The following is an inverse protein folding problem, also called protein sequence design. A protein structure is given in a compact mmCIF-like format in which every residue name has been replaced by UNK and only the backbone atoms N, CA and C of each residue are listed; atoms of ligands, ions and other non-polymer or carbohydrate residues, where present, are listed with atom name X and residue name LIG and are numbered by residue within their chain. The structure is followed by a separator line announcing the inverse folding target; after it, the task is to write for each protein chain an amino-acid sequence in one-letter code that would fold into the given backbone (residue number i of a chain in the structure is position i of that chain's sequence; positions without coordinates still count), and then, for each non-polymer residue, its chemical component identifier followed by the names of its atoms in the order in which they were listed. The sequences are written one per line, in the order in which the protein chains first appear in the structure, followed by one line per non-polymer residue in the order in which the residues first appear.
data_IF_252171403504
#
_entry.id   IF_252171403504
#
_cell.length_a   1.000
_cell.length_b   1.000
_cell.length_c   1.000
_cell.angle_alpha   90.00
_cell.angle_beta   90.00
_cell.angle_gamma   90.00
#
_symmetry.space_group_name_H-M   'P 1'
#
loop_
_entity.id
_entity.type
_entity.pdbx_description
1 polymer ?
#
# COMPACT_ATOMS: atom_id res chain seq x y z
N UNK A 1 -64.19 -8.58 1.14
CA UNK A 1 -64.81 -7.90 0.45
C UNK A 1 -63.99 -7.27 -0.77
N UNK A 2 -64.49 -8.11 -2.33
CA UNK A 2 -64.94 -7.78 -3.47
C UNK A 2 -63.29 -7.51 -4.04
N UNK A 3 -62.61 -7.79 -5.07
CA UNK A 3 -62.78 -7.89 -6.27
C UNK A 3 -62.15 -6.71 -7.49
N UNK A 4 -61.63 -6.95 -8.25
CA UNK A 4 -61.63 -7.84 -9.35
C UNK A 4 -60.69 -7.32 -10.67
N UNK A 5 -59.79 -8.55 -11.07
CA UNK A 5 -59.80 -8.72 -12.81
C UNK A 5 -60.04 -7.44 -13.64
N UNK A 6 -58.74 -7.18 -14.35
CA UNK A 6 -59.42 -7.88 -15.72
C UNK A 6 -58.06 -7.49 -16.62
N UNK A 7 -57.16 -8.71 -17.51
CA UNK A 7 -56.96 -8.97 -19.05
C UNK A 7 -56.94 -8.38 -19.99
N UNK A 8 -56.50 -7.60 -20.59
CA UNK A 8 -56.27 -7.67 -21.96
C UNK A 8 -54.84 -8.11 -22.75
N UNK A 9 -54.59 -8.79 -23.41
CA UNK A 9 -54.11 -9.52 -24.62
C UNK A 9 -54.53 -8.61 -25.77
N UNK A 10 -53.04 -7.49 -26.57
CA UNK A 10 -53.20 -8.18 -27.93
C UNK A 10 -51.79 -8.37 -28.75
N UNK A 11 -53.00 -9.55 -29.47
CA UNK A 11 -51.67 -9.89 -30.23
C UNK A 11 -51.55 -9.06 -31.99
N UNK A 12 -50.54 -9.70 -32.76
CA UNK A 12 -50.63 -9.47 -34.54
C UNK A 12 -49.83 -8.22 -34.99
N UNK A 13 -48.98 -8.22 -35.52
CA UNK A 13 -49.13 -8.45 -36.78
C UNK A 13 -47.39 -8.45 -37.29
N UNK A 14 -47.52 -9.76 -38.12
CA UNK A 14 -46.31 -10.05 -39.49
C UNK A 14 -46.45 -9.04 -40.25
N UNK A 15 -45.27 -8.64 -40.73
CA UNK A 15 -45.26 -8.20 -42.41
C UNK A 15 -43.77 -8.14 -43.05
N UNK A 16 -44.06 -9.26 -43.85
CA UNK A 16 -42.78 -9.88 -45.10
C UNK A 16 -43.00 -8.74 -46.02
N UNK A 17 -41.63 -8.31 -46.42
CA UNK A 17 -42.13 -7.34 -47.51
C UNK A 17 -40.33 -7.87 -48.21
N UNK A 18 -40.69 -8.87 -49.08
CA UNK A 18 -39.48 -9.12 -50.43
C UNK A 18 -39.70 -8.47 -51.58
N UNK A 19 -38.60 -8.17 -52.22
CA UNK A 19 -38.70 -7.26 -52.95
C UNK A 19 -37.43 -7.94 -53.98
N UNK A 20 -37.81 -8.60 -54.56
CA UNK A 20 -36.73 -8.58 -56.26
C UNK A 20 -36.91 -7.48 -56.87
N UNK A 21 -35.43 -7.34 -57.18
CA UNK A 21 -35.37 -6.51 -58.61
C UNK A 21 -34.40 -7.35 -59.10
N UNK A 22 -34.61 -7.36 -60.29
CA UNK A 22 -33.78 -7.85 -61.26
C UNK A 22 -32.64 -7.24 -61.70
N UNK A 23 -31.45 -7.78 -62.30
CA UNK A 23 -30.98 -7.22 -63.58
C UNK A 23 -30.67 -6.03 -64.38
N UNK A 24 -29.70 -5.81 -64.59
CA UNK A 24 -28.94 -5.26 -65.73
C UNK A 24 -27.87 -5.13 -66.52
N UNK A 25 -27.41 -6.46 -66.93
CA UNK A 25 -25.77 -6.39 -67.49
C UNK A 25 -25.83 -5.06 -68.69
N UNK A 26 -24.58 -4.94 -68.48
CA UNK A 26 -23.71 -4.36 -69.51
C UNK A 26 -22.47 -3.99 -69.27
N UNK A 27 -21.18 -4.90 -70.06
CA UNK A 27 -20.48 -5.26 -70.55
C UNK A 27 -19.61 -3.90 -70.89
N UNK A 28 -18.29 -3.62 -70.00
CA UNK A 28 -17.40 -2.51 -71.22
C UNK A 28 -16.36 -3.33 -70.11
N UNK A 29 -15.09 -3.46 -70.96
CA UNK A 29 -13.84 -4.23 -70.22
C UNK A 29 -13.16 -3.08 -69.52
N UNK A 30 -12.55 -2.98 -68.78
CA UNK A 30 -12.10 -2.24 -68.00
C UNK A 30 -11.10 -3.00 -66.99
N UNK A 31 -9.87 -3.05 -66.51
CA UNK A 31 -9.26 -3.29 -65.46
C UNK A 31 -9.62 -3.51 -64.15
N UNK A 32 -9.91 -4.64 -63.38
CA UNK A 32 -10.37 -5.32 -62.86
C UNK A 32 -8.93 -5.45 -61.12
N UNK A 33 -8.79 -4.07 -61.22
CA UNK A 33 -8.30 -4.21 -59.68
C UNK A 33 -8.96 -4.92 -58.50
N UNK A 34 -8.78 -5.93 -57.82
CA UNK A 34 -9.33 -6.85 -57.44
C UNK A 34 -8.66 -6.15 -55.98
N UNK A 35 -9.29 -5.41 -55.58
CA UNK A 35 -9.14 -5.15 -54.14
C UNK A 35 -9.03 -6.24 -53.09
N UNK A 36 -8.49 -6.78 -52.87
CA UNK A 36 -8.60 -8.09 -51.66
C UNK A 36 -8.37 -7.14 -50.63
N UNK A 37 -9.29 -6.71 -50.25
CA UNK A 37 -9.25 -6.08 -48.50
C UNK A 37 -9.15 -7.71 -47.86
N UNK A 38 -8.05 -7.66 -47.57
CA UNK A 38 -7.33 -8.30 -46.54
C UNK A 38 -7.16 -7.85 -45.30
N UNK A 39 -8.24 -7.92 -44.69
CA UNK A 39 -8.00 -7.33 -43.14
C UNK A 39 -7.14 -8.36 -42.42
N UNK A 40 -5.89 -7.51 -43.02
CA UNK A 40 -4.70 -7.78 -42.15
C UNK A 40 -5.24 -8.28 -40.49
N UNK A 41 -5.90 -9.45 -39.93
CA UNK A 41 -5.91 -9.22 -38.49
C UNK A 41 -5.41 -8.41 -37.85
N UNK A 42 -5.89 -6.98 -37.15
CA UNK A 42 -5.03 -6.57 -35.97
C UNK A 42 -4.68 -7.77 -35.38
N UNK A 43 -3.45 -7.45 -35.80
CA UNK A 43 -2.35 -8.39 -34.47
C UNK A 43 -2.22 -8.26 -32.60
N UNK A 44 -3.22 -8.40 -31.90
CA UNK A 44 -3.58 -8.16 -30.77
C UNK A 44 -2.61 -8.16 -30.09
N UNK A 45 -2.01 -6.91 -29.67
CA UNK A 45 -0.75 -6.35 -28.97
C UNK A 45 -0.99 -7.44 -27.68
N UNK A 46 0.70 -8.39 -27.88
CA UNK A 46 0.78 -8.70 -26.44
C UNK A 46 0.99 -8.12 -24.88
N UNK A 47 -0.21 -8.62 -24.24
CA UNK A 47 0.00 -8.07 -22.65
C UNK A 47 1.46 -7.85 -22.37
N UNK A 48 1.08 -6.78 -21.27
CA UNK A 48 2.60 -6.79 -20.47
C UNK A 48 2.04 -7.97 -19.44
N UNK A 49 3.14 -8.64 -18.69
CA UNK A 49 2.95 -9.30 -17.53
C UNK A 49 4.21 -8.56 -16.25
N UNK A 50 3.11 -9.17 -15.17
CA UNK A 50 4.16 -9.13 -14.32
C UNK A 50 3.77 -10.04 -12.73
N UNK A 51 4.88 -10.59 -11.97
CA UNK A 51 4.33 -11.59 -10.87
C UNK A 51 5.25 -10.89 -10.14
N UNK A 52 4.40 -10.60 -8.62
CA UNK A 52 4.97 -9.98 -7.62
C UNK A 52 5.04 -10.79 -6.54
N UNK A 53 6.38 -10.28 -5.83
CA UNK A 53 6.91 -10.99 -4.71
C UNK A 53 6.73 -9.97 -3.52
N UNK A 54 6.74 -10.46 -2.79
CA UNK A 54 6.76 -9.24 -1.76
C UNK A 54 7.62 -9.56 -0.28
N UNK A 55 8.86 -9.12 0.20
CA UNK A 55 10.28 -8.59 0.58
C UNK A 55 9.86 -7.90 1.36
N UNK A 56 10.70 -8.36 3.17
CA UNK A 56 11.42 -7.32 4.07
C UNK A 56 12.28 -7.90 4.71
N UNK A 57 13.47 -6.99 4.49
CA UNK A 57 14.69 -6.77 4.92
C UNK A 57 15.75 -7.52 3.88
N UNK A 58 15.43 -7.45 2.93
CA UNK A 58 15.26 -8.25 1.53
C UNK A 58 15.32 -10.07 1.80
N UNK A 59 14.62 -10.47 2.19
CA UNK A 59 14.07 -11.57 2.53
C UNK A 59 12.73 -11.89 1.64
N UNK A 60 12.90 -13.21 0.75
CA UNK A 60 11.48 -13.31 0.38
C UNK A 60 10.02 -13.60 1.44
N UNK A 61 8.95 -13.21 1.41
CA UNK A 61 8.06 -13.12 2.35
C UNK A 61 6.66 -13.66 1.48
N UNK A 62 6.88 -13.86 0.48
CA UNK A 62 5.59 -13.88 -0.65
C UNK A 62 5.08 -15.23 0.46
N UNK A 63 5.35 -16.09 0.77
CA UNK A 63 4.64 -16.88 1.11
C UNK A 63 3.90 -17.16 2.50
N UNK A 64 4.75 -15.86 3.29
CA UNK A 64 3.85 -15.93 4.41
C UNK A 64 2.20 -15.28 4.65
N UNK A 65 2.43 -14.87 3.29
CA UNK A 65 0.66 -14.18 3.33
C UNK A 65 0.52 -13.32 3.87
N UNK A 66 1.41 -12.29 4.24
CA UNK A 66 1.25 -11.18 5.53
C UNK A 66 0.75 -10.36 4.38
N UNK A 67 0.58 -9.90 3.25
CA UNK A 67 0.48 -8.89 2.15
C UNK A 67 -1.13 -9.05 2.13
N UNK A 68 -2.36 -8.62 2.39
CA UNK A 68 -3.43 -9.17 1.85
C UNK A 68 -3.95 -8.51 0.51
N UNK A 69 -3.70 -7.67 0.07
CA UNK A 69 -4.36 -6.74 -1.00
C UNK A 69 -3.43 -5.83 -1.87
N UNK A 70 -2.86 -5.70 -3.26
CA UNK A 70 -2.17 -5.25 -3.75
C UNK A 70 -2.74 -4.54 -4.70
N UNK A 71 -2.67 -3.17 -5.14
CA UNK A 71 -3.23 -2.41 -6.25
C UNK A 71 -1.79 -1.51 -7.21
N UNK A 72 -1.98 -2.01 -8.39
CA UNK A 72 -1.16 -1.83 -9.54
C UNK A 72 -1.62 -0.42 -9.73
N UNK A 73 -1.46 0.70 -10.09
CA UNK A 73 -1.02 2.08 -10.79
C UNK A 73 -0.46 1.46 -12.19
N UNK A 74 -0.84 1.54 -13.35
CA UNK A 74 -0.47 1.80 -14.55
C UNK A 74 -0.45 2.91 -14.99
N UNK A 75 0.95 3.21 -15.43
CA UNK A 75 0.67 4.27 -16.52
C UNK A 75 1.94 3.90 -17.80
N UNK A 76 1.32 4.52 -18.74
CA UNK A 76 1.66 4.63 -20.57
C UNK A 76 2.94 4.81 -20.28
N UNK A 77 3.86 5.06 -22.01
CA UNK A 77 5.12 5.68 -21.53
C UNK A 77 5.12 7.20 -21.55
N UNK A 78 4.64 7.72 -21.48
CA UNK A 78 4.18 8.88 -21.07
C UNK A 78 4.04 9.68 -19.85
N UNK A 79 3.84 8.77 -18.52
CA UNK A 79 3.47 8.66 -17.78
C UNK A 79 2.32 8.81 -16.80
N UNK A 80 1.16 8.81 -17.78
CA UNK A 80 -0.09 9.32 -18.15
C UNK A 80 -0.44 8.13 -17.34
N UNK A 81 -1.77 8.10 -16.53
CA UNK A 81 -2.06 7.21 -15.61
C UNK A 81 -3.18 6.68 -16.70
N UNK A 82 -3.05 5.33 -16.76
CA UNK A 82 -3.90 4.11 -17.37
C UNK A 82 -5.38 3.95 -16.94
N UNK A 83 -4.80 2.79 -15.48
CA UNK A 83 -5.56 2.44 -14.79
C UNK A 83 -5.56 2.11 -13.86
N UNK A 84 -5.99 1.24 -12.86
CA UNK A 84 -5.81 0.66 -11.95
C UNK A 84 -5.97 -0.99 -11.29
N UNK A 85 -5.18 -2.15 -10.76
CA UNK A 85 -5.88 -3.32 -11.23
C UNK A 85 -5.37 -3.68 -9.53
N UNK A 86 -6.71 -4.26 -8.93
CA UNK A 86 -6.43 -4.25 -7.72
C UNK A 86 -5.85 -5.93 -7.77
N UNK A 87 -5.54 -6.99 -7.00
CA UNK A 87 -5.11 -8.11 -6.91
C UNK A 87 -5.17 -8.38 -5.60
N UNK A 88 -5.62 -9.68 -5.73
CA UNK A 88 -5.59 -10.29 -4.05
C UNK A 88 -4.64 -11.11 -3.34
N UNK A 89 -4.66 -11.41 -2.25
CA UNK A 89 -3.89 -12.24 -2.17
C UNK A 89 -3.22 -13.48 -2.44
N UNK A 90 -4.27 -14.54 -3.08
CA UNK A 90 -4.64 -15.77 -3.63
C UNK A 90 -3.14 -15.40 -5.04
N UNK A 91 -2.85 -14.01 -5.65
CA UNK A 91 -2.54 -14.10 -6.62
C UNK A 91 -0.69 -13.93 -6.93
N UNK A 92 -0.69 -13.43 -4.97
CA UNK A 92 0.79 -13.65 -4.64
C UNK A 92 1.02 -14.91 -3.52
N UNK A 93 0.41 -15.75 -3.20
CA UNK A 93 0.47 -16.48 -2.47
C UNK A 93 0.87 -17.74 -3.55
N UNK A 94 -0.12 -17.77 -5.05
CA UNK A 94 -0.11 -18.76 -6.02
C UNK A 94 1.24 -18.32 -6.99
N UNK A 95 1.64 -16.88 -6.87
CA UNK A 95 2.71 -16.51 -7.83
C UNK A 95 2.36 -16.35 -8.95
N UNK A 96 1.17 -15.76 -9.00
CA UNK A 96 0.07 -16.01 -10.48
C UNK A 96 0.52 -15.09 -11.11
N UNK A 97 0.72 -15.17 -12.92
CA UNK A 97 0.84 -13.55 -13.24
C UNK A 97 0.29 -12.52 -13.76
N UNK A 98 -0.07 -11.32 -13.48
CA UNK A 98 -1.06 -10.52 -13.98
C UNK A 98 -0.98 -10.12 -14.83
N UNK A 99 -1.50 -10.10 -16.01
CA UNK A 99 -1.78 -9.61 -17.22
C UNK A 99 -2.16 -7.97 -17.66
N UNK A 100 -1.51 -7.39 -18.26
CA UNK A 100 -1.85 -5.66 -18.19
C UNK A 100 -2.02 -5.49 -19.81
N UNK A 101 -3.07 -5.10 -20.10
CA UNK A 101 -3.60 -4.84 -21.42
C UNK A 101 -3.37 -3.15 -21.47
N UNK A 102 -2.91 -2.84 -21.79
CA UNK A 102 -2.27 -1.12 -22.49
C UNK A 102 -2.00 -0.90 -23.87
N UNK A 103 -3.06 -1.05 -24.97
CA UNK A 103 -2.76 -1.02 -26.24
C UNK A 103 -2.29 0.51 -26.60
N UNK A 104 -1.02 0.45 -27.63
CA UNK A 104 -0.74 1.76 -28.12
C UNK A 104 0.62 2.14 -27.48
N UNK A 105 0.63 1.31 -26.65
CA UNK A 105 2.06 1.76 -25.52
C UNK A 105 3.05 0.93 -25.34
N UNK A 106 4.31 1.21 -25.79
CA UNK A 106 5.37 0.01 -26.13
C UNK A 106 5.91 0.24 -24.69
N UNK A 107 6.08 0.63 -24.15
CA UNK A 107 6.26 1.07 -22.79
C UNK A 107 5.49 0.88 -21.17
N UNK A 108 5.28 0.69 -20.33
CA UNK A 108 4.47 1.22 -19.38
C UNK A 108 5.11 1.01 -17.99
N UNK A 109 4.65 1.89 -16.93
CA UNK A 109 5.41 1.91 -15.75
C UNK A 109 4.05 1.45 -14.83
N UNK A 110 4.58 0.70 -13.96
CA UNK A 110 3.56 0.01 -13.03
C UNK A 110 4.13 0.36 -11.63
N UNK A 111 3.53 0.77 -10.64
CA UNK A 111 3.63 1.10 -9.15
C UNK A 111 2.70 0.22 -8.43
N UNK A 112 3.13 -0.53 -7.42
CA UNK A 112 2.68 -1.41 -6.71
C UNK A 112 2.60 -0.82 -5.31
N UNK A 113 1.24 -0.49 -4.84
CA UNK A 113 0.68 -0.42 -3.16
C UNK A 113 0.28 -1.45 -2.56
N UNK A 114 0.74 -2.09 -1.55
CA UNK A 114 -0.13 -3.05 -0.66
C UNK A 114 -0.29 -2.80 0.99
N UNK A 115 -0.96 -3.11 1.24
CA UNK A 115 -1.43 -3.38 2.65
C UNK A 115 -1.97 -1.96 3.06
N UNK A 116 -2.75 -1.17 2.27
CA UNK A 116 -3.27 -0.12 2.62
C UNK A 116 -4.44 -0.26 3.77
N UNK A 117 -4.77 0.38 4.64
CA UNK A 117 -5.99 0.55 5.58
C UNK A 117 -6.78 1.81 4.89
N UNK A 118 -7.92 1.61 4.87
CA UNK A 118 -9.17 3.33 4.35
C UNK A 118 -9.01 3.59 5.77
N UNK A 119 -9.00 3.09 6.80
CA UNK A 119 -8.91 3.83 8.35
C UNK A 119 -7.64 4.90 8.57
N UNK A 120 -6.28 4.14 8.48
CA UNK A 120 -5.16 4.65 8.43
C UNK A 120 -5.13 5.79 7.57
N UNK A 121 -4.48 4.94 5.83
CA UNK A 121 -4.06 6.03 4.90
C UNK A 121 -5.23 6.36 3.99
N UNK A 122 -4.91 7.35 3.40
CA UNK A 122 -5.54 7.97 1.64
C UNK A 122 -4.43 7.76 0.65
N UNK A 123 -4.35 7.57 -0.07
CA UNK A 123 -4.06 7.62 -1.63
C UNK A 123 -4.62 8.11 -2.52
N UNK A 124 -3.98 9.05 -3.67
CA UNK A 124 -4.43 9.79 -4.55
C UNK A 124 -5.01 9.13 -5.15
N UNK A 125 -6.58 10.15 -5.47
CA UNK A 125 -7.55 9.54 -6.52
C UNK A 125 -6.97 9.79 -7.93
N UNK A 126 -6.69 8.57 -8.46
CA UNK A 126 -6.25 8.76 -9.77
C UNK A 126 -7.05 8.55 -10.92
N UNK A 127 -7.05 9.03 -11.99
CA UNK A 127 -7.96 9.61 -13.36
C UNK A 127 -7.29 10.04 -14.11
N UNK A 128 -7.79 9.55 -15.48
CA UNK A 128 -6.72 9.97 -16.92
C UNK A 128 -6.10 11.41 -17.27
N UNK A 129 -6.44 12.44 -16.32
CA UNK A 129 -5.83 13.89 -16.18
C UNK A 129 -4.64 14.02 -15.08
N UNK A 130 -4.12 12.61 -14.46
CA UNK A 130 -2.92 12.52 -13.24
C UNK A 130 -1.62 11.80 -14.18
N UNK A 131 -0.81 12.32 -13.72
CA UNK A 131 0.47 11.74 -14.48
C UNK A 131 1.07 10.80 -12.71
N UNK A 132 2.17 10.18 -13.34
CA UNK A 132 2.42 9.25 -12.02
C UNK A 132 3.52 10.31 -10.71
N UNK A 133 3.47 11.11 -11.05
CA UNK A 133 4.31 12.43 -9.72
C UNK A 133 2.79 12.51 -8.70
N UNK A 134 1.75 12.52 -9.51
CA UNK A 134 0.31 12.65 -8.69
C UNK A 134 0.00 11.58 -7.85
N UNK A 135 0.89 10.63 -7.78
CA UNK A 135 0.61 9.01 -6.72
C UNK A 135 0.64 9.17 -5.72
N UNK A 136 0.46 9.46 -4.67
CA UNK A 136 0.52 9.75 -3.44
C UNK A 136 0.07 8.78 -1.93
N UNK A 137 0.57 8.10 -0.82
CA UNK A 137 0.20 7.23 0.14
C UNK A 137 0.14 8.70 1.29
N UNK A 138 -0.50 9.00 2.12
CA UNK A 138 -0.53 9.67 3.13
C UNK A 138 -0.94 9.30 4.10
N UNK A 139 -0.69 9.38 5.42
CA UNK A 139 -1.66 9.29 6.68
C UNK A 139 -2.51 9.96 7.03
N UNK A 140 -3.80 9.94 7.61
CA UNK A 140 -4.68 10.49 8.03
C UNK A 140 -4.25 10.74 9.40
N UNK A 141 -4.13 12.16 9.70
CA UNK A 141 -3.96 13.05 10.36
C UNK A 141 -4.28 13.97 11.14
N UNK A 142 -4.72 14.73 12.17
CA UNK A 142 -5.19 15.57 12.59
C UNK A 142 -4.60 16.37 13.43
N UNK A 143 -4.21 17.76 12.91
CA UNK A 143 -3.37 18.64 14.04
C UNK A 143 -1.54 18.05 14.32
N UNK A 144 -1.52 17.29 12.95
CA UNK A 144 0.07 16.82 13.13
C UNK A 144 0.08 15.70 14.08
N UNK A 145 -0.98 14.82 14.33
CA UNK A 145 -1.06 13.54 15.00
C UNK A 145 -1.63 13.02 14.20
N UNK A 146 -1.59 11.55 14.16
CA UNK A 146 -2.02 10.21 12.84
C UNK A 146 -2.61 9.96 13.52
N UNK A 147 -4.23 9.87 12.93
CA UNK A 147 -5.19 9.48 13.55
C UNK A 147 -5.48 7.95 13.76
N UNK A 148 -4.51 6.97 13.36
CA UNK A 148 -4.25 5.70 13.48
C UNK A 148 -3.11 5.66 12.90
N UNK A 149 -2.42 4.16 13.51
CA UNK A 149 -1.02 3.65 13.43
C UNK A 149 -1.14 3.06 11.78
N UNK A 150 -0.09 3.39 11.05
CA UNK A 150 -0.11 2.58 9.80
C UNK A 150 -0.47 1.41 9.65
N UNK A 151 -1.19 0.66 8.45
CA UNK A 151 -0.43 -0.29 8.11
C UNK A 151 0.21 -0.87 7.60
N UNK A 152 0.41 -2.91 7.30
CA UNK A 152 2.03 -3.35 6.95
C UNK A 152 1.86 -2.91 5.37
N UNK A 153 2.31 -1.97 5.07
CA UNK A 153 2.72 -1.09 4.15
C UNK A 153 3.41 -1.83 3.18
N UNK A 154 3.50 -2.30 1.79
CA UNK A 154 4.39 -2.51 0.81
C UNK A 154 4.66 -1.56 -0.67
N UNK A 155 5.39 -1.79 -1.20
CA UNK A 155 5.58 -0.63 -2.10
C UNK A 155 6.71 -1.35 -3.16
N UNK A 156 6.32 -1.33 -4.78
CA UNK A 156 7.18 -1.41 -6.06
C UNK A 156 7.44 -1.41 -6.47
N UNK A 157 8.14 -0.76 -8.04
CA UNK A 157 8.11 0.10 -8.92
C UNK A 157 8.85 -0.86 -10.55
N UNK A 158 8.19 -1.04 -11.17
CA UNK A 158 8.60 -1.70 -12.36
C UNK A 158 8.43 -0.82 -13.39
N UNK A 159 9.42 -0.91 -14.44
CA UNK A 159 9.15 -0.41 -16.00
C UNK A 159 9.07 -1.57 -16.85
N UNK A 160 7.81 -1.86 -17.89
CA UNK A 160 7.89 -2.84 -18.69
C UNK A 160 7.81 -2.60 -20.01
N UNK A 161 8.73 -2.94 -20.68
CA UNK A 161 8.91 -2.93 -22.73
C UNK A 161 7.81 -4.23 -22.98
N UNK A 162 6.80 -3.63 -24.21
CA UNK A 162 6.42 -4.36 -24.76
C UNK A 162 7.29 -5.53 -25.32
N UNK A 163 7.06 -7.20 -25.61
CA UNK A 163 7.59 -8.05 -26.34
C UNK A 163 7.15 -8.39 -27.58
N UNK A 164 7.47 -8.16 -28.96
CA UNK A 164 7.38 -8.59 -30.40
C UNK A 164 6.91 -9.84 -30.45
N UNK A 165 7.24 -10.75 -29.58
CA UNK A 165 6.59 -12.16 -29.80
C UNK A 165 5.87 -12.83 -28.73
N UNK A 166 5.68 -12.74 -27.62
CA UNK A 166 5.20 -13.40 -25.98
C UNK A 166 5.15 -12.70 -24.93
N UNK A 167 4.43 -12.74 -24.46
CA UNK A 167 4.14 -11.68 -22.89
C UNK A 167 5.21 -12.46 -22.02
N UNK A 168 6.40 -12.37 -21.58
CA UNK A 168 7.18 -13.00 -20.20
C UNK A 168 7.24 -12.11 -19.37
N UNK A 169 6.51 -12.51 -18.05
CA UNK A 169 5.84 -12.27 -16.84
C UNK A 169 7.97 -11.78 -16.27
N UNK A 170 7.86 -10.43 -16.00
CA UNK A 170 8.89 -9.68 -15.38
C UNK A 170 8.21 -9.77 -13.43
N UNK A 171 8.93 -10.00 -12.57
CA UNK A 171 8.89 -10.17 -11.24
C UNK A 171 9.01 -8.44 -11.00
N UNK A 172 8.12 -8.27 -10.31
CA UNK A 172 8.01 -6.73 -9.56
C UNK A 172 7.80 -7.11 -7.84
N UNK A 173 9.17 -6.85 -7.31
CA UNK A 173 9.35 -6.91 -6.01
C UNK A 173 8.34 -5.54 -5.33
N UNK A 174 7.87 -5.94 -4.33
CA UNK A 174 7.50 -4.87 -3.35
C UNK A 174 7.66 -5.35 -1.97
N UNK A 175 8.36 -4.01 -1.18
CA UNK A 175 8.87 -4.24 -0.09
C UNK A 175 8.58 -3.52 0.66
N UNK A 176 8.81 -4.18 2.23
CA UNK A 176 7.92 -3.55 3.28
C UNK A 176 8.42 -2.19 3.27
N UNK A 177 7.31 -1.19 3.67
CA UNK A 177 7.68 0.47 4.00
C UNK A 177 7.23 0.95 5.56
N UNK A 178 6.70 0.15 5.71
CA UNK A 178 6.45 0.56 7.10
C UNK A 178 8.08 0.23 8.48
N UNK A 179 8.08 0.39 9.81
CA UNK A 179 8.97 0.17 10.66
C UNK A 179 8.50 -0.66 12.18
N UNK A 180 8.26 -1.52 12.53
CA UNK A 180 7.95 -2.09 13.65
C UNK A 180 8.61 -1.20 15.10
N UNK A 181 7.64 -1.01 16.03
CA UNK A 181 8.82 -0.34 17.63
C UNK A 181 7.70 -1.15 18.64
N UNK A 182 8.90 -1.26 19.85
CA UNK A 182 8.51 -1.48 21.17
C UNK A 182 9.03 -0.57 22.06
N UNK A 183 8.35 -0.15 23.28
CA UNK A 183 8.68 0.97 24.10
C UNK A 183 8.68 0.02 25.67
N UNK A 184 9.79 0.06 25.76
CA UNK A 184 9.52 -0.08 27.87
C UNK A 184 10.19 0.84 28.87
N UNK A 185 9.49 1.12 29.60
CA UNK A 185 10.03 1.60 30.39
C UNK A 185 10.52 1.15 31.90
N UNK A 186 11.56 1.17 32.24
CA UNK A 186 11.93 -0.03 33.77
C UNK A 186 11.95 1.06 34.75
N UNK A 187 11.30 0.39 36.15
CA UNK A 187 11.09 1.39 37.01
C UNK A 187 10.25 2.24 37.15
N UNK A 188 9.27 2.51 36.41
CA UNK A 188 8.16 3.65 36.31
C UNK A 188 7.05 3.13 37.39
N UNK A 189 7.44 2.47 37.88
CA UNK A 189 5.81 2.68 39.38
C UNK A 189 6.70 2.94 40.31
N UNK A 190 8.38 2.41 40.85
CA UNK A 190 9.37 3.02 41.51
C UNK A 190 9.63 4.64 41.30
N UNK A 191 9.49 4.89 40.38
CA UNK A 191 10.05 6.43 39.95
C UNK A 191 8.36 7.32 40.30
N UNK A 192 7.82 7.01 39.22
CA UNK A 192 6.53 7.77 39.20
C UNK A 192 5.03 7.54 40.82
N UNK A 193 5.20 6.42 40.87
CA UNK A 193 4.60 5.82 42.14
C UNK A 193 2.87 6.41 42.12
N UNK A 194 2.39 5.90 41.13
CA UNK A 194 1.13 5.62 40.58
C UNK A 194 1.57 4.51 39.53
N UNK A 195 -0.50 3.59 40.11
CA UNK A 195 -1.09 2.39 39.17
C UNK A 195 -2.03 3.05 38.17
N UNK A 196 -2.70 4.06 38.66
CA UNK A 196 -3.76 4.60 38.14
C UNK A 196 -3.80 5.75 36.94
N UNK A 197 -2.63 6.53 36.82
CA UNK A 197 -2.04 7.12 36.15
C UNK A 197 -2.75 6.72 34.88
N UNK A 198 -2.89 7.68 34.08
CA UNK A 198 -2.70 7.48 32.19
C UNK A 198 -1.58 7.64 31.72
N UNK A 199 -0.99 6.65 31.04
CA UNK A 199 0.34 6.43 30.76
C UNK A 199 0.88 6.77 28.89
N UNK A 200 1.24 7.69 28.37
CA UNK A 200 1.38 7.14 26.82
C UNK A 200 2.38 7.91 26.42
N UNK A 201 3.30 7.29 25.24
CA UNK A 201 3.48 8.01 24.89
C UNK A 201 3.84 8.92 23.73
N UNK A 202 4.33 10.37 23.74
CA UNK A 202 4.42 11.27 21.56
C UNK A 202 5.55 10.22 20.95
N UNK A 203 5.27 10.06 19.86
CA UNK A 203 6.79 9.83 19.17
C UNK A 203 6.14 11.32 18.20
N UNK A 204 7.55 11.64 17.74
CA UNK A 204 7.35 12.91 16.87
C UNK A 204 8.80 12.49 15.93
N UNK A 205 8.37 13.86 14.89
CA UNK A 205 9.48 13.60 13.96
C UNK A 205 9.23 12.81 12.56
N UNK A 206 8.44 11.86 12.71
CA UNK A 206 8.13 11.49 11.49
C UNK A 206 7.33 12.04 10.12
N UNK A 207 7.36 11.44 9.22
CA UNK A 207 6.70 11.83 7.73
C UNK A 207 5.53 11.68 7.55
N UNK A 208 4.68 12.16 6.76
CA UNK A 208 2.87 12.06 7.01
C UNK A 208 2.41 10.82 5.83
N UNK A 209 3.82 10.80 4.60
CA UNK A 209 3.31 10.35 3.05
C UNK A 209 4.60 9.96 2.78
N UNK A 210 4.09 9.45 2.00
CA UNK A 210 5.32 8.50 0.48
C UNK A 210 4.65 9.26 -0.90
N UNK A 211 5.60 9.77 -1.52
CA UNK A 211 5.59 9.94 -3.07
C UNK A 211 5.31 8.50 -3.96
N UNK A 212 5.31 9.27 -5.17
CA UNK A 212 4.82 7.87 -6.72
C UNK A 212 6.66 6.83 -6.69
N UNK A 213 7.77 7.63 -5.93
CA UNK A 213 9.15 6.78 -5.39
C UNK A 213 9.02 5.54 -4.36
N UNK A 214 8.16 5.72 -3.89
CA UNK A 214 8.11 5.23 -2.26
C UNK A 214 8.78 5.74 -1.50
N UNK A 215 9.22 7.24 -1.54
CA UNK A 215 10.37 7.87 -0.78
C UNK A 215 9.35 8.70 0.22
N UNK A 216 9.79 8.89 1.15
CA UNK A 216 9.10 9.38 2.73
C UNK A 216 9.15 10.91 2.25
N UNK A 217 7.83 11.78 2.69
CA UNK A 217 7.38 12.99 1.88
C UNK A 217 6.39 13.63 2.90
N UNK A 218 6.26 14.53 2.55
CA UNK A 218 5.25 15.34 3.43
C UNK A 218 5.69 16.32 4.91
N UNK A 219 4.28 16.40 5.84
CA UNK A 219 4.47 16.97 6.46
C UNK A 219 5.45 16.43 7.95
N UNK A 220 6.07 16.86 9.12
CA UNK A 220 6.01 16.35 10.00
C UNK A 220 4.27 15.70 10.79
N UNK A 221 4.76 14.31 10.96
CA UNK A 221 3.71 14.29 12.08
C UNK A 221 4.03 13.02 13.04
N UNK A 222 3.59 13.36 14.37
CA UNK A 222 3.68 12.37 15.58
C UNK A 222 2.66 11.09 15.72
N UNK A 223 3.15 10.36 16.99
CA UNK A 223 2.26 9.18 17.45
C UNK A 223 1.56 9.43 18.65
N UNK A 224 0.71 9.10 19.16
CA UNK A 224 -0.03 8.77 20.27
C UNK A 224 -0.51 7.68 20.78
N UNK A 225 1.34 6.79 21.24
CA UNK A 225 1.04 5.31 21.58
C UNK A 225 0.21 5.04 23.31
N UNK A 226 -0.79 4.81 23.45
CA UNK A 226 -0.94 4.06 25.02
C UNK A 226 0.23 3.21 25.18
N UNK A 227 0.38 3.63 26.83
CA UNK A 227 1.35 2.13 27.65
C UNK A 227 0.65 1.91 28.81
N UNK A 228 1.15 0.49 29.10
CA UNK A 228 0.68 -0.31 30.12
C UNK A 228 1.85 -0.52 31.30
N UNK A 229 0.77 -0.38 32.70
CA UNK A 229 1.67 -1.09 33.52
C UNK A 229 1.66 -2.14 33.65
N UNK A 230 3.16 -3.14 33.82
CA UNK A 230 2.71 -4.70 33.80
C UNK A 230 3.30 -5.08 35.37
N UNK A 231 3.11 -5.95 35.51
CA UNK A 231 3.35 -6.90 36.81
C UNK A 231 4.62 -6.48 37.61
N UNK A 232 5.74 -6.00 37.19
CA UNK A 232 7.05 -5.80 37.19
C UNK A 232 6.91 -4.33 37.44
N UNK A 233 5.96 -3.78 37.18
CA UNK A 233 6.42 -2.27 37.35
C UNK A 233 6.82 -1.40 36.34
N UNK A 234 6.98 -1.93 35.13
CA UNK A 234 7.17 -0.97 33.95
C UNK A 234 6.00 -0.88 33.12
N UNK A 235 6.70 0.10 32.37
CA UNK A 235 5.54 0.71 31.40
C UNK A 235 5.94 -0.05 30.37
N UNK A 236 4.59 -0.59 29.33
CA UNK A 236 4.77 -0.99 28.01
C UNK A 236 4.29 -0.48 27.14
N UNK A 237 4.52 -0.30 25.54
CA UNK A 237 3.46 -0.50 24.55
C UNK A 237 3.26 -1.15 23.93
N UNK A 238 3.73 -2.47 23.96
CA UNK A 238 3.36 -3.77 22.93
C UNK A 238 4.29 -3.16 21.97
N UNK A 239 3.92 -4.04 20.65
CA UNK A 239 4.80 -3.79 19.29
C UNK A 239 3.68 -2.92 18.61
N UNK A 240 3.71 -1.90 17.83
CA UNK A 240 3.07 -0.76 16.83
C UNK A 240 3.85 -0.72 15.83
N UNK A 241 3.17 -0.29 14.51
CA UNK A 241 3.94 0.04 13.43
C UNK A 241 4.06 1.63 12.86
N UNK A 242 4.95 2.10 12.92
CA UNK A 242 5.05 3.74 12.22
C UNK A 242 5.75 4.18 10.73
N UNK A 243 5.32 5.31 10.53
CA UNK A 243 6.20 5.46 9.13
C UNK A 243 7.78 5.60 9.52
N UNK A 244 9.13 5.09 8.96
CA UNK A 244 9.95 5.17 9.30
C UNK A 244 10.60 6.66 9.32
N UNK A 245 11.62 6.70 9.99
CA UNK A 245 12.02 8.29 10.51
C UNK A 245 13.57 8.11 11.06
N UNK A 246 14.70 9.14 10.61
CA UNK A 246 15.69 9.19 11.41
C UNK A 246 16.30 9.47 12.60
N UNK A 247 15.27 10.38 12.89
CA UNK A 247 15.84 11.56 14.12
C UNK A 247 14.23 11.77 15.20
N UNK A 248 13.60 10.50 15.36
CA UNK A 248 12.44 11.40 15.94
C UNK A 248 12.54 11.46 17.80
N UNK A 249 11.94 12.19 17.96
CA UNK A 249 11.47 12.67 19.51
C UNK A 249 10.58 11.14 20.57
N UNK A 250 10.69 10.79 21.62
CA UNK A 250 10.16 9.73 21.86
C UNK A 250 9.93 10.75 23.56
N UNK A 251 8.84 10.96 23.69
CA UNK A 251 8.09 11.85 25.38
C UNK A 251 7.06 10.76 25.78
N UNK A 252 7.47 10.66 27.12
CA UNK A 252 6.32 9.65 27.88
C UNK A 252 5.32 10.83 28.19
N UNK A 253 4.41 10.68 28.65
CA UNK A 253 3.68 11.38 29.42
C UNK A 253 2.43 10.62 30.47
N UNK A 254 2.03 11.43 31.71
CA UNK A 254 1.21 10.82 32.31
C UNK A 254 0.78 11.60 32.93
N UNK A 255 -1.26 11.58 32.81
CA UNK A 255 -2.15 12.50 33.33
C UNK A 255 -1.81 13.86 32.25
N UNK A 256 -1.23 13.64 30.90
CA UNK A 256 -0.99 15.05 30.16
C UNK A 256 0.10 15.41 30.44
N UNK A 257 0.89 15.06 31.70
CA UNK A 257 2.11 15.95 31.40
C UNK A 257 3.08 15.38 31.65
N UNK A 258 4.52 15.63 31.03
CA UNK A 258 5.45 15.50 30.23
C UNK A 258 6.34 14.58 31.35
N UNK A 259 6.62 13.59 31.25
CA UNK A 259 7.43 13.22 32.63
C UNK A 259 9.20 12.45 32.54
N UNK A 260 9.32 12.49 31.05
CA UNK A 260 10.16 11.99 30.25
C UNK A 260 10.86 12.19 28.54
N UNK A 261 11.75 12.34 28.26
CA UNK A 261 11.72 12.74 26.87
C UNK A 261 13.02 12.22 26.35
N UNK A 262 13.04 11.70 24.99
CA UNK A 262 14.53 11.12 25.18
C UNK A 262 15.64 12.01 24.82
N UNK A 263 15.98 13.60 24.90
CA UNK A 263 16.22 14.66 24.09
C UNK A 263 17.37 14.41 25.90
N UNK A 264 16.60 14.35 26.94
CA UNK A 264 17.15 14.84 28.11
C UNK A 264 17.57 13.55 29.00
N UNK A 265 17.93 12.25 27.80
CA UNK A 265 18.42 10.91 28.50
C UNK A 265 19.84 11.00 28.31
N UNK A 266 21.15 11.13 29.15
CA UNK A 266 22.24 10.50 29.13
C UNK A 266 22.41 9.60 28.02
N UNK A 267 23.66 9.76 27.03
CA UNK A 267 23.45 8.40 25.87
C UNK A 267 22.27 8.94 24.75
N UNK A 268 21.36 9.19 24.96
CA UNK A 268 20.29 9.64 23.94
C UNK A 268 21.29 9.47 22.44
N UNK A 269 21.25 8.89 21.54
CA UNK A 269 21.60 8.43 20.41
C UNK A 269 20.22 8.77 19.58
N UNK A 270 20.45 8.97 18.42
CA UNK A 270 19.22 9.87 17.75
C UNK A 270 18.37 8.65 17.55
N UNK A 271 17.31 8.31 18.08
CA UNK A 271 16.08 7.17 17.96
C UNK A 271 15.76 6.92 16.11
N UNK A 272 16.08 6.02 15.72
CA UNK A 272 15.86 5.81 14.48
C UNK A 272 14.87 4.62 13.81
N UNK A 273 14.08 4.06 12.80
CA UNK A 273 13.44 3.42 12.83
C UNK A 273 13.13 3.20 11.23
N UNK A 274 13.99 2.12 11.02
CA UNK A 274 14.51 1.97 9.65
C UNK A 274 13.07 0.99 8.45
N UNK A 275 12.36 1.07 7.60
CA UNK A 275 12.10 0.18 6.85
C UNK A 275 12.09 -1.54 6.81
N UNK A 276 11.28 -2.10 7.27
CA UNK A 276 11.02 -3.56 7.16
C UNK A 276 11.77 -3.80 8.66
N UNK A 277 12.62 -3.38 9.58
CA UNK A 277 12.70 -3.92 10.96
C UNK A 277 12.11 -3.27 11.71
N UNK A 278 12.59 -4.19 12.94
CA UNK A 278 11.50 -3.38 14.70
C UNK A 278 12.69 -2.75 15.33
N UNK A 279 12.25 -1.77 15.89
CA UNK A 279 13.03 -0.87 16.88
C UNK A 279 12.75 -0.94 18.10
N UNK A 280 14.02 -1.33 18.85
CA UNK A 280 12.94 -1.67 20.48
C UNK A 280 14.00 -0.60 21.49
N UNK A 281 13.28 -0.01 21.99
CA UNK A 281 13.52 0.92 22.90
C UNK A 281 13.29 0.65 24.52
N UNK A 282 14.57 0.70 25.43
CA UNK A 282 14.43 0.48 26.82
C UNK A 282 14.80 2.09 26.82
N UNK A 283 13.89 2.49 28.14
CA UNK A 283 14.32 3.55 29.04
C UNK A 283 14.20 3.05 30.34
N UNK A 284 16.04 3.27 30.91
CA UNK A 284 16.20 2.51 32.47
C UNK A 284 16.08 3.41 33.04
N UNK A 285 14.97 4.03 34.27
CA UNK A 285 14.71 5.06 34.73
C UNK A 285 15.93 4.89 36.07
N UNK A 286 16.56 3.82 36.80
CA UNK A 286 17.24 3.53 37.25
C UNK A 286 18.91 4.34 37.12
N UNK A 287 19.25 4.07 35.77
CA UNK A 287 19.90 4.69 35.20
C UNK A 287 20.34 6.16 34.50
N UNK A 288 19.14 6.11 34.89
CA UNK A 288 19.02 7.67 33.42
C UNK A 288 19.84 7.12 32.19
N UNK A 289 19.56 6.51 31.23
CA UNK A 289 20.11 6.12 30.10
C UNK A 289 18.80 5.07 28.84
N UNK A 290 18.90 5.24 27.66
CA UNK A 290 18.24 4.43 26.77
C UNK A 290 18.84 3.51 26.09
N UNK A 291 18.43 2.32 25.92
CA UNK A 291 19.13 1.56 25.14
C UNK A 291 18.23 1.29 23.99
N UNK A 292 18.61 1.16 22.66
CA UNK A 292 17.93 0.98 21.56
C UNK A 292 18.57 -0.32 20.71
N UNK A 293 17.77 -1.47 20.25
CA UNK A 293 17.94 -2.67 19.72
C UNK A 293 17.30 -2.29 18.35
N UNK A 294 17.96 -3.17 17.66
CA UNK A 294 17.47 -3.45 15.90
C UNK A 294 17.47 -4.39 16.09
N UNK A 295 16.22 -5.76 15.59
CA UNK A 295 16.01 -6.89 15.19
C UNK A 295 15.11 -6.81 13.90
N UNK A 296 15.14 -8.03 13.13
CA UNK A 296 14.13 -8.84 12.25
C UNK A 296 12.62 -8.17 12.06
N UNK A 297 12.14 -7.78 11.32
CA UNK A 297 10.40 -7.51 11.57
C UNK A 297 10.27 -9.02 11.95
N UNK A 298 8.81 -8.71 13.18
CA UNK A 298 8.12 -9.54 13.80
C UNK A 298 8.89 -10.18 14.91
N UNK A 299 10.01 -10.14 14.98
CA UNK A 299 10.75 -10.58 16.48
C UNK A 299 10.79 -10.26 17.69
N UNK A 300 10.46 -11.26 18.84
CA UNK A 300 9.63 -10.75 19.97
C UNK A 300 11.20 -10.53 20.88
N UNK A 301 11.52 -9.34 21.76
CA UNK A 301 12.36 -9.67 22.05
C UNK A 301 11.65 -9.92 23.53
N UNK A 302 12.22 -11.11 23.94
CA UNK A 302 11.88 -11.20 25.28
C UNK A 302 12.74 -10.47 26.59
N UNK A 303 12.77 -9.51 27.38
CA UNK A 303 13.16 -8.51 28.65
C UNK A 303 13.68 -9.63 29.32
N UNK A 304 14.56 -10.52 29.43
CA UNK A 304 14.94 -11.18 30.73
C UNK A 304 15.38 -9.87 31.95
N UNK A 305 14.61 -9.89 32.93
CA UNK A 305 15.22 -9.07 33.93
C UNK A 305 16.02 -10.05 35.16
N UNK A 306 17.07 -10.29 34.88
CA UNK A 306 17.90 -10.50 35.38
C UNK A 306 18.34 -9.83 37.01
N UNK A 307 17.51 -10.44 38.21
CA UNK A 307 17.45 -10.17 39.34
C UNK A 307 18.45 -9.60 39.97
#
# INVERSE_FOLDING_TARGET
MKKGKIFTNCLFSIWTLSVILSFASCSSDGDSISIIDERVPLETEAPFSVILKAYSENSDITAKGDVKSTTLYVFDENNDFYKQITVDNDYLLQVKPVEINCPGSDKITVVAWAGLSSESEEISNMNRANIISDLQVSLKHNNGVANNLPGDLFYGQIVLHRSSTKATSQELKIERKVSSMSILTKGALKVFDSKESNYYYKIKRTKSSFNCNGELTGNDIGYIIPATLNDNGNLTTGTFSILPADNMTIELYRDDVLVLSSENVKNSENVAANEGEQTNIIFDLSRNNINISISEWGTVIQYVTVG
#
